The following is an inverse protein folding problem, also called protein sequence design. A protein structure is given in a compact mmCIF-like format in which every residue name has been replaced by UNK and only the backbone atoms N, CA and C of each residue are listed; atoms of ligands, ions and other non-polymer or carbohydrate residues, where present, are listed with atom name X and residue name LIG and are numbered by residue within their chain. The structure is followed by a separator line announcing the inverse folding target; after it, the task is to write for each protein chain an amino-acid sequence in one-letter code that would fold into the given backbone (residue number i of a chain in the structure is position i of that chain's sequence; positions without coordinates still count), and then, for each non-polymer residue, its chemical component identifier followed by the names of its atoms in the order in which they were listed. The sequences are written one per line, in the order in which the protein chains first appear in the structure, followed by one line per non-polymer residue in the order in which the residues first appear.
data_IF_577992630310
#
_entry.id   IF_577992630310
#
_cell.length_a   1.000
_cell.length_b   1.000
_cell.length_c   1.000
_cell.angle_alpha   90.00
_cell.angle_beta   90.00
_cell.angle_gamma   90.00
#
_symmetry.space_group_name_H-M   'P 1'
#
loop_
_entity.id
_entity.type
_entity.pdbx_description
1 polymer ?
#
# COMPACT_ATOMS: atom_id res chain seq x y z
N UNK A 1 -5.91 -13.86 0.55
CA UNK A 1 -5.81 -12.37 -0.07
C UNK A 1 -4.44 -11.80 0.17
N UNK A 2 -3.34 -11.67 -1.10
CA UNK A 2 -2.23 -11.04 -0.87
C UNK A 2 -2.18 -9.97 -0.63
N UNK A 3 -1.13 -9.51 0.19
CA UNK A 3 -0.24 -8.06 0.79
C UNK A 3 -1.06 -7.32 -0.39
N UNK A 4 -0.55 -7.45 -1.33
CA UNK A 4 -0.76 -6.44 -2.64
C UNK A 4 -2.43 -5.73 -2.90
N UNK A 5 -3.40 -6.86 -2.50
CA UNK A 5 -4.86 -6.66 -2.59
C UNK A 5 -5.02 -6.21 -1.90
N UNK A 6 -4.55 -6.18 -0.31
CA UNK A 6 -5.05 -5.30 0.90
C UNK A 6 -4.44 -3.81 0.57
N UNK A 7 -3.39 -3.36 -0.06
CA UNK A 7 -2.59 -2.45 0.17
C UNK A 7 -3.72 -1.80 -1.32
N UNK A 8 -4.01 -2.24 -2.56
CA UNK A 8 -4.71 -1.58 -3.42
C UNK A 8 -6.24 -1.31 -2.66
N UNK A 9 -6.74 -1.85 -1.87
CA UNK A 9 -8.13 -1.92 -1.34
C UNK A 9 -7.82 -0.54 -0.43
N UNK A 10 -7.12 -0.53 0.19
CA UNK A 10 -6.67 0.79 1.27
C UNK A 10 -5.81 1.98 0.65
N UNK A 11 -5.67 1.75 -0.06
CA UNK A 11 -5.34 2.79 -1.02
C UNK A 11 -5.90 3.31 -1.66
N UNK A 12 -7.17 2.67 -2.46
CA UNK A 12 -7.99 3.52 -2.94
C UNK A 12 -8.94 3.99 -2.18
N UNK A 13 -9.16 3.07 -0.92
CA UNK A 13 -10.20 3.84 -0.19
C UNK A 13 -9.34 5.30 0.58
N UNK A 14 -8.09 5.13 1.39
CA UNK A 14 -7.84 6.64 1.49
C UNK A 14 -7.06 7.86 0.97
N UNK A 15 -7.09 7.76 -0.44
CA UNK A 15 -6.46 8.51 -1.58
C UNK A 15 -7.86 8.06 -2.52
N UNK A 16 -9.19 8.69 -2.58
CA UNK A 16 -9.50 8.25 -3.56
C UNK A 16 -9.62 8.62 -4.89
N UNK A 17 -9.11 10.48 -4.63
CA UNK A 17 -8.60 10.82 -5.59
C UNK A 17 -7.01 10.77 -6.22
N UNK A 18 -6.43 9.41 -6.35
CA UNK A 18 -5.30 9.24 -6.56
C UNK A 18 -5.19 7.58 -6.78
N UNK A 19 -6.48 6.94 -6.94
CA UNK A 19 -6.79 6.01 -6.39
C UNK A 19 -5.57 5.20 -7.62
N UNK A 20 -5.64 5.85 -8.96
CA UNK A 20 -5.12 5.10 -10.24
C UNK A 20 -3.26 4.74 -9.81
N UNK A 21 -2.87 5.90 -9.25
CA UNK A 21 -1.35 5.92 -9.22
C UNK A 21 -0.72 4.82 -8.54
N UNK A 22 -1.13 4.46 -7.01
CA UNK A 22 -0.49 3.33 -6.05
C UNK A 22 -0.82 2.16 -6.24
N UNK A 23 -1.71 1.92 -7.31
CA UNK A 23 -2.40 0.69 -8.12
C UNK A 23 -1.29 -0.08 -8.34
N UNK A 24 -0.62 -1.47 -7.31
CA UNK A 24 0.53 -2.62 -7.93
C UNK A 24 0.04 -3.66 -8.31
N UNK A 25 0.51 -4.60 -8.95
CA UNK A 25 -0.31 -6.01 -9.45
C UNK A 25 -0.37 -6.60 -7.79
N UNK A 26 -1.56 -7.52 -8.26
CA UNK A 26 -2.10 -8.24 -7.00
C UNK A 26 -1.38 -9.24 -6.68
N UNK A 27 -0.39 -9.94 -8.04
CA UNK A 27 0.50 -10.99 -7.92
C UNK A 27 1.84 -10.79 -7.04
N UNK A 28 2.01 -9.10 -6.04
CA UNK A 28 3.30 -8.78 -5.77
C UNK A 28 3.21 -9.71 -4.23
N UNK A 29 3.66 -10.24 -3.42
CA UNK A 29 3.74 -11.12 -2.32
C UNK A 29 4.23 -10.30 -0.95
N UNK A 30 5.03 -8.93 -1.75
CA UNK A 30 5.84 -9.00 -0.85
C UNK A 30 5.99 -7.16 -0.48
N UNK A 31 5.80 -6.59 0.77
CA UNK A 31 5.91 -5.31 1.10
C UNK A 31 6.89 -4.60 0.70
N UNK A 32 8.29 -4.94 0.28
CA UNK A 32 8.99 -4.42 -0.03
C UNK A 32 9.18 -4.33 -1.89
N UNK A 33 8.16 -5.04 -2.65
CA UNK A 33 8.58 -4.57 -4.30
C UNK A 33 7.17 -3.86 -4.06
N UNK A 34 5.75 -3.37 -3.60
CA UNK A 34 5.49 -2.51 -3.51
C UNK A 34 6.02 -0.73 -2.87
N UNK A 35 6.63 -1.36 -2.04
CA UNK A 35 7.60 0.20 -1.51
C UNK A 35 8.00 0.52 -2.89
N UNK A 36 9.42 -0.14 -3.38
CA UNK A 36 9.94 0.28 -4.74
C UNK A 36 8.98 0.41 -5.80
N UNK A 37 7.86 0.00 -6.10
CA UNK A 37 6.80 0.31 -7.73
C UNK A 37 6.43 1.38 -7.32
N UNK A 38 5.98 2.42 -5.80
CA UNK A 38 5.68 3.18 -5.76
C UNK A 38 6.36 4.62 -5.62
N UNK A 39 7.33 3.99 -4.68
CA UNK A 39 8.50 4.92 -5.02
C UNK A 39 8.81 5.91 -6.66
N UNK A 40 8.90 4.13 -7.41
CA UNK A 40 9.43 4.57 -8.60
C UNK A 40 8.32 5.19 -9.40
N UNK A 41 7.24 5.67 -9.24
CA UNK A 41 6.29 5.85 -10.14
C UNK A 41 5.84 7.66 -9.38
N UNK A 42 6.50 7.83 -8.07
CA UNK A 42 6.06 9.06 -7.12
C UNK A 42 6.87 9.15 -6.39
N UNK A 43 8.16 10.25 -6.16
CA UNK A 43 8.92 10.15 -5.20
C UNK A 43 7.90 10.72 -4.17
N UNK A 44 6.92 11.37 -3.86
CA UNK A 44 5.58 11.52 -3.09
C UNK A 44 4.87 11.10 -2.73
N UNK A 45 4.96 9.82 -3.58
CA UNK A 45 4.00 8.65 -3.22
C UNK A 45 5.35 7.49 -2.26
N UNK A 46 6.41 7.38 -2.39
CA UNK A 46 7.77 6.84 -2.08
C UNK A 46 7.52 6.96 -0.70
N UNK A 47 7.03 5.88 -0.11
CA UNK A 47 7.17 5.92 1.64
C UNK A 47 5.46 5.44 1.61
N UNK A 48 4.55 5.65 0.62
CA UNK A 48 3.20 6.13 1.26
C UNK A 48 2.72 4.71 1.76
N UNK A 49 3.09 3.96 1.14
CA UNK A 49 2.75 2.28 0.63
C UNK A 49 3.56 1.46 2.21
N UNK A 50 4.55 1.82 2.35
CA UNK A 50 5.57 1.66 4.23
C UNK A 50 4.29 2.33 5.12
N UNK A 51 3.82 3.89 4.89
CA UNK A 51 3.39 4.27 5.99
C UNK A 51 1.45 3.74 6.11
N UNK A 52 1.28 3.06 4.93
CA UNK A 52 -0.08 2.46 5.04
C UNK A 52 -0.10 1.15 5.31
N UNK A 53 0.72 0.31 5.53
CA UNK A 53 0.84 -1.27 5.65
C UNK A 53 1.40 -1.18 7.13
N UNK A 54 2.18 0.20 7.62
CA UNK A 54 2.77 0.11 8.96
C UNK A 54 1.21 0.98 9.77
N UNK A 55 0.39 1.39 9.48
CA UNK A 55 -0.79 1.40 9.91
C UNK A 55 -1.93 0.50 9.87
N UNK A 56 -1.63 -0.30 9.10
CA UNK A 56 -2.31 -1.25 8.70
C UNK A 56 -2.04 -2.71 9.69
N UNK A 57 -0.86 -2.95 10.14
CA UNK A 57 0.17 -3.42 11.11
C UNK A 57 -0.58 -3.12 12.53
N UNK A 58 -0.71 -1.58 12.88
CA UNK A 58 -1.01 -0.94 13.87
C UNK A 58 -2.60 -1.13 14.46
N UNK A 59 -3.59 -1.24 13.46
CA UNK A 59 -4.77 -1.86 13.67
C UNK A 59 -4.85 -3.20 13.82
N UNK A 60 -4.42 -4.15 13.66
CA UNK A 60 -4.56 -5.54 13.35
C UNK A 60 -3.84 -5.90 15.02
N UNK A 61 -2.54 -4.77 15.47
CA UNK A 61 -2.43 -5.31 16.72
C UNK A 61 -3.12 -4.75 18.31
N UNK A 62 -4.17 -3.19 17.90
CA UNK A 62 -4.72 -3.05 18.92
C UNK A 62 -6.58 -3.80 19.15
N UNK A 63 -6.56 -5.21 18.79
CA UNK A 63 -7.57 -6.10 18.88
C UNK A 63 -6.69 -7.60 19.45
N UNK A 64 -5.84 -6.96 20.77
CA UNK A 64 -5.32 -7.58 21.53
C UNK A 64 -5.91 -7.46 22.86
#
# INVERSE_FOLDING_TARGET
MTIARRYNTEAARLLPHMAEDPVVDPAITTANDIDEIVFRRSEFLGGMACAILAMLEQQDGDTA
#
